data_IF_128970656012
#
_entry.id   IF_128970656012
#
_cell.length_a   1.000
_cell.length_b   1.000
_cell.length_c   1.000
_cell.angle_alpha   90.00
_cell.angle_beta   90.00
_cell.angle_gamma   90.00
#
_symmetry.space_group_name_H-M   'P 1'
#
loop_
_entity.id
_entity.type
_entity.pdbx_description
1 polymer ?
#
# COMPACT_ATOMS: atom_id res chain seq x y z
N UNK A 1 -0.92 25.26 -2.20
CA UNK A 1 -0.71 24.54 -2.48
C UNK A 1 -0.88 22.97 -2.39
N UNK A 2 -1.45 22.59 -1.74
CA UNK A 2 -2.26 21.50 -1.74
C UNK A 2 -3.76 21.59 -2.14
N UNK A 3 -4.51 22.78 -2.44
CA UNK A 3 -5.39 22.41 -3.09
C UNK A 3 -6.50 22.13 -4.45
N UNK A 4 -5.17 22.28 -5.28
CA UNK A 4 -5.50 21.57 -6.97
C UNK A 4 -5.04 20.28 -6.15
N UNK A 5 -4.10 19.84 -5.83
CA UNK A 5 -4.12 17.82 -5.75
C UNK A 5 -5.32 17.32 -4.74
N UNK A 6 -5.76 17.95 -3.51
CA UNK A 6 -6.86 17.67 -3.06
C UNK A 6 -8.08 17.76 -3.64
N UNK A 7 -8.49 18.53 -5.18
CA UNK A 7 -9.25 19.22 -5.97
C UNK A 7 -9.23 17.81 -6.82
N UNK A 8 -8.42 17.24 -7.25
CA UNK A 8 -7.77 16.23 -8.32
C UNK A 8 -8.44 14.86 -7.83
N UNK A 9 -7.79 14.78 -6.92
CA UNK A 9 -8.07 13.57 -5.45
C UNK A 9 -9.14 13.60 -5.35
N UNK A 10 -10.00 14.57 -4.92
CA UNK A 10 -11.52 14.20 -4.63
C UNK A 10 -12.57 14.38 -6.03
N UNK A 11 -12.11 14.78 -7.09
CA UNK A 11 -12.90 14.94 -8.33
C UNK A 11 -12.37 13.44 -8.72
N UNK A 12 -11.21 12.78 -9.58
CA UNK A 12 -10.96 11.87 -9.98
C UNK A 12 -11.08 10.69 -9.03
N UNK A 13 -10.62 10.05 -7.59
CA UNK A 13 -10.82 9.09 -7.45
C UNK A 13 -12.10 9.18 -6.45
N UNK A 14 -12.25 10.34 -5.33
CA UNK A 14 -13.32 9.83 -4.79
C UNK A 14 -14.76 10.20 -5.10
N UNK A 15 -15.36 11.49 -5.69
CA UNK A 15 -16.64 11.39 -7.27
C UNK A 15 -16.44 10.36 -7.89
N UNK A 16 -15.44 10.22 -8.99
CA UNK A 16 -15.71 9.38 -9.84
C UNK A 16 -16.37 8.09 -9.53
N UNK A 17 -15.48 7.21 -8.57
CA UNK A 17 -15.71 5.73 -7.88
C UNK A 17 -17.24 5.69 -6.87
N UNK A 18 -16.96 6.71 -6.30
CA UNK A 18 -18.35 6.61 -4.91
C UNK A 18 -19.70 7.74 -5.37
N UNK A 19 -19.49 8.59 -6.49
CA UNK A 19 -20.44 9.32 -6.73
C UNK A 19 -20.93 10.77 -5.92
N UNK A 20 -21.55 11.88 -6.03
CA UNK A 20 -21.54 12.99 -5.25
C UNK A 20 -22.24 12.20 -3.62
N UNK A 21 -23.25 11.67 -3.18
CA UNK A 21 -23.28 11.54 -2.21
C UNK A 21 -22.59 11.07 -1.42
N UNK A 22 -21.80 10.17 -1.98
CA UNK A 22 -20.22 9.56 -0.67
C UNK A 22 -19.00 9.88 -1.00
N UNK A 23 -18.88 11.15 -1.64
CA UNK A 23 -17.55 10.97 -2.31
C UNK A 23 -17.14 12.07 -1.19
N UNK A 24 -18.17 12.67 -0.86
CA UNK A 24 -17.44 13.96 1.13
C UNK A 24 -17.11 12.80 1.99
N UNK A 25 -17.68 11.63 1.81
CA UNK A 25 -17.53 10.71 3.55
C UNK A 25 -15.93 10.21 3.21
N UNK A 26 -16.02 9.94 2.12
CA UNK A 26 -15.00 8.83 1.75
C UNK A 26 -13.51 9.42 1.04
N UNK A 27 -13.70 10.65 0.58
CA UNK A 27 -12.57 11.82 0.38
C UNK A 27 -11.32 11.31 1.28
N UNK A 28 -12.36 11.77 2.62
CA UNK A 28 -10.79 12.07 3.88
C UNK A 28 -10.29 10.22 3.99
N UNK A 29 -10.79 9.89 3.82
CA UNK A 29 -10.29 8.34 4.05
C UNK A 29 -9.26 7.81 3.27
N UNK A 30 -9.60 8.25 1.58
CA UNK A 30 -8.66 7.67 0.67
C UNK A 30 -7.43 8.77 0.78
N UNK A 31 -7.66 9.85 1.40
CA UNK A 31 -6.34 10.88 1.40
C UNK A 31 -5.57 10.46 2.50
N UNK A 32 -6.20 9.92 3.76
CA UNK A 32 -5.63 9.34 5.13
C UNK A 32 -4.93 7.82 4.45
N UNK A 33 -5.18 7.02 3.90
CA UNK A 33 -4.39 6.31 3.55
C UNK A 33 -3.12 6.51 2.19
N UNK A 34 -3.63 7.54 1.47
CA UNK A 34 -3.00 7.89 0.62
C UNK A 34 -1.40 8.89 1.17
N UNK A 35 -1.43 9.27 2.20
CA UNK A 35 -0.72 9.97 2.70
C UNK A 35 0.00 9.41 3.61
N UNK A 36 -0.76 8.48 4.71
CA UNK A 36 -0.28 7.31 5.36
C UNK A 36 0.48 6.57 4.91
N UNK A 37 0.65 6.23 3.42
CA UNK A 37 0.86 5.02 2.99
C UNK A 37 2.57 5.63 2.28
N UNK A 38 2.28 6.62 1.91
CA UNK A 38 3.57 8.01 1.18
C UNK A 38 4.52 7.84 1.85
N UNK A 39 3.39 8.51 3.63
CA UNK A 39 4.47 8.78 4.65
C UNK A 39 5.56 7.58 4.88
N UNK A 40 4.87 6.46 5.47
CA UNK A 40 5.61 5.14 6.03
C UNK A 40 6.59 5.06 4.80
N UNK A 41 6.09 4.78 3.42
CA UNK A 41 6.70 4.64 2.16
C UNK A 41 7.93 5.05 2.00
N UNK A 42 8.23 6.79 2.23
CA UNK A 42 9.22 7.55 2.25
C UNK A 42 10.26 7.38 3.56
N UNK A 43 9.72 7.36 4.75
CA UNK A 43 10.26 6.94 5.31
C UNK A 43 11.03 5.59 5.39
N UNK A 44 10.80 4.47 5.40
CA UNK A 44 10.91 3.44 4.88
C UNK A 44 12.36 3.37 3.61
N UNK A 45 12.12 4.38 2.77
CA UNK A 45 13.25 4.49 1.94
C UNK A 45 14.89 5.16 2.64
N UNK A 46 14.83 5.45 3.39
CA UNK A 46 15.64 6.18 4.46
C UNK A 46 16.36 4.69 4.81
N UNK A 47 17.75 4.73 4.42
CA UNK A 47 18.61 3.42 5.52
C UNK A 47 18.87 3.66 6.76
N UNK A 48 17.99 4.04 7.85
CA UNK A 48 17.98 4.41 9.28
C UNK A 48 18.79 3.57 9.91
N UNK A 49 18.66 2.07 10.08
CA UNK A 49 19.00 0.94 10.63
C UNK A 49 20.32 0.07 9.77
N UNK A 50 20.59 0.11 8.72
CA UNK A 50 21.99 0.11 7.78
C UNK A 50 22.79 1.28 8.49
N UNK A 51 22.97 2.37 8.59
CA UNK A 51 23.01 3.46 8.76
C UNK A 51 24.08 3.19 10.28
N UNK A 52 22.80 3.06 11.01
CA UNK A 52 22.77 2.78 12.90
C UNK A 52 24.19 1.73 12.96
N UNK A 53 23.75 0.21 11.93
CA UNK A 53 24.80 -1.06 12.56
C UNK A 53 26.06 -0.03 11.76
N UNK A 54 26.07 0.48 10.80
CA UNK A 54 27.39 0.56 10.20
C UNK A 54 28.36 1.73 11.28
N UNK A 55 27.49 2.96 11.96
CA UNK A 55 28.04 3.34 12.83
C UNK A 55 28.09 2.92 13.95
N UNK A 56 27.25 2.10 14.54
CA UNK A 56 27.50 1.01 15.71
C UNK A 56 28.97 0.25 15.73
N UNK A 57 28.90 -0.45 14.26
CA UNK A 57 30.30 -1.32 14.18
C UNK A 57 31.22 -0.61 13.97
N UNK A 58 31.44 0.53 13.25
CA UNK A 58 32.69 1.46 13.38
C UNK A 58 33.04 2.73 14.59
N UNK A 59 32.01 2.23 15.71
CA UNK A 59 32.30 3.10 16.93
C UNK A 59 32.68 1.99 18.07
N UNK A 60 32.50 0.48 17.71
CA UNK A 60 32.50 -0.16 18.77
C UNK A 60 31.62 -0.30 19.63
N UNK A 61 30.31 0.30 19.23
CA UNK A 61 29.61 0.45 19.98
C UNK A 61 28.16 -0.95 19.94
N UNK A 62 27.52 -0.70 21.07
CA UNK A 62 26.08 -1.74 20.40
C UNK A 62 24.87 -1.15 20.09
N UNK A 63 24.34 -1.60 19.15
CA UNK A 63 23.06 -0.86 18.67
C UNK A 63 22.20 -0.69 20.15
N UNK A 64 21.38 0.54 20.34
CA UNK A 64 20.68 0.79 21.11
C UNK A 64 19.08 -0.55 20.85
N UNK A 65 18.80 -1.11 21.97
CA UNK A 65 17.56 -2.53 21.61
C UNK A 65 16.35 -1.99 20.78
N UNK A 66 16.27 -0.91 21.01
CA UNK A 66 15.27 0.26 19.99
C UNK A 66 14.99 -0.10 18.80
N UNK A 67 16.31 -0.15 18.05
CA UNK A 67 16.76 -0.24 16.85
C UNK A 67 16.89 -1.74 16.20
N UNK A 68 17.19 -2.79 17.81
CA UNK A 68 17.46 -4.12 17.08
C UNK A 68 16.34 -4.72 16.63
N UNK A 69 16.20 -4.57 15.29
CA UNK A 69 14.71 -5.64 14.42
C UNK A 69 13.84 -4.13 13.70
N UNK A 70 14.40 -2.62 13.92
CA UNK A 70 13.41 -1.81 13.04
C UNK A 70 13.25 -2.24 12.07
N UNK A 71 12.79 -3.40 11.48
CA UNK A 71 12.40 -2.77 9.69
C UNK A 71 11.34 -2.00 9.28
N UNK A 72 11.20 -1.36 8.60
CA UNK A 72 10.66 -0.61 8.45
C UNK A 72 9.22 -0.30 8.42
N UNK A 73 8.46 0.52 8.34
CA UNK A 73 7.16 0.23 9.44
C UNK A 73 5.91 -0.38 7.76
N UNK A 74 6.32 -0.14 6.58
CA UNK A 74 5.58 -0.48 5.16
C UNK A 74 6.15 -2.29 4.93
N UNK A 75 7.60 -2.30 5.32
CA UNK A 75 8.07 -3.67 5.40
C UNK A 75 7.57 -4.86 6.02
N UNK A 76 7.27 -3.74 6.87
CA UNK A 76 6.21 -4.61 8.31
C UNK A 76 5.02 -5.49 7.63
N UNK A 77 4.96 -6.85 7.15
CA UNK A 77 3.30 -7.94 7.38
C UNK A 77 2.03 -6.71 8.46
N UNK A 78 2.54 -6.92 9.32
CA UNK A 78 1.31 -6.46 10.39
C UNK A 78 0.80 -5.40 10.32
N UNK A 79 1.17 -4.29 9.95
CA UNK A 79 1.01 -2.65 9.68
C UNK A 79 0.01 -2.24 8.28
N UNK A 80 1.16 -3.42 7.14
CA UNK A 80 0.19 -3.52 5.57
C UNK A 80 -0.71 -4.21 5.96
N UNK A 81 -1.46 -5.83 6.88
CA UNK A 81 -2.41 -6.47 7.26
C UNK A 81 -3.08 -5.53 7.98
N UNK A 82 -3.09 -4.57 8.40
CA UNK A 82 -3.53 -3.65 9.33
C UNK A 82 -4.36 -2.53 8.62
N UNK A 83 -3.85 -2.60 7.78
CA UNK A 83 -4.47 -1.58 6.67
C UNK A 83 -5.18 -2.15 6.06
N UNK A 84 -4.65 -3.14 5.28
CA UNK A 84 -5.62 -4.12 4.48
C UNK A 84 -7.53 -4.51 5.44
N UNK A 85 -7.16 -4.88 6.35
CA UNK A 85 -7.80 -5.05 7.59
C UNK A 85 -8.94 -3.47 7.38
N UNK A 86 -8.11 -2.40 7.65
CA UNK A 86 -9.03 -1.24 7.87
C UNK A 86 -10.18 -1.20 6.82
N UNK A 87 -9.19 -1.27 5.25
CA UNK A 87 -10.08 -1.27 4.51
C UNK A 87 -10.84 -1.73 4.07
N UNK A 88 -10.65 -3.40 4.60
CA UNK A 88 -11.77 -4.36 4.78
C UNK A 88 -13.43 -3.75 5.22
N UNK A 89 -12.62 -3.56 6.74
CA UNK A 89 -14.02 -3.02 7.31
C UNK A 89 -14.91 -1.69 6.59
N UNK A 90 -13.46 -0.78 6.23
CA UNK A 90 -14.76 0.12 5.55
C UNK A 90 -15.47 0.21 4.52
N UNK A 91 -14.76 -0.75 3.72
CA UNK A 91 -16.09 -1.35 2.35
C UNK A 91 -17.10 -1.97 3.01
N UNK A 92 -17.07 -2.96 4.22
CA UNK A 92 -18.15 -3.72 4.63
C UNK A 92 -19.47 -2.28 5.41
N UNK A 93 -18.73 -1.73 6.23
CA UNK A 93 -19.45 -0.53 6.47
C UNK A 93 -20.10 0.07 5.67
N UNK A 94 -19.37 0.86 4.95
CA UNK A 94 -19.94 2.11 4.04
C UNK A 94 -21.01 1.05 3.20
N UNK A 95 -20.77 -0.39 2.16
CA UNK A 95 -22.04 -1.80 2.06
C UNK A 95 -23.72 -1.75 2.68
N UNK A 96 -22.91 -1.81 4.18
CA UNK A 96 -23.87 -2.09 5.14
C UNK A 96 -24.56 -0.78 5.50
N UNK A 97 -24.06 0.68 5.40
CA UNK A 97 -24.64 1.41 6.01
C UNK A 97 -25.87 2.08 4.36
N UNK A 98 -25.18 1.52 3.17
CA UNK A 98 -26.15 2.40 1.92
C UNK A 98 -27.52 0.94 2.16
N UNK A 99 -26.95 -0.56 1.72
CA UNK A 99 -28.15 -1.99 1.84
C UNK A 99 -28.44 -2.19 2.82
N UNK A 100 -28.18 -2.13 3.89
CA UNK A 100 -28.69 -3.16 5.08
C UNK A 100 -27.38 -3.96 4.39
N UNK A 101 -27.35 -5.21 6.61
CA UNK A 101 -27.34 -5.91 5.94
C UNK A 101 -27.48 -7.22 5.14
N UNK A 102 -28.96 -7.57 5.30
CA UNK A 102 -29.14 -8.43 4.01
C UNK A 102 -28.93 -7.83 2.99
N UNK A 103 -28.95 -6.61 2.29
CA UNK A 103 -28.99 -5.91 1.36
C UNK A 103 -28.02 -5.96 0.86
N UNK A 104 -27.05 -5.67 1.43
CA UNK A 104 -25.21 -5.98 0.92
C UNK A 104 -25.11 -7.24 0.49
N UNK A 105 -25.33 -8.77 1.43
CA UNK A 105 -24.99 -9.54 1.07
C UNK A 105 -25.91 -10.25 -0.18
N UNK A 106 -27.17 -9.65 -0.09
CA UNK A 106 -27.66 -10.20 -1.44
C UNK A 106 -27.60 -9.30 -2.78
N UNK A 107 -26.84 -8.15 -2.76
CA UNK A 107 -26.21 -7.56 -3.72
C UNK A 107 -24.92 -8.16 -4.21
N UNK A 108 -23.99 -8.71 -3.22
CA UNK A 108 -23.22 -9.29 -3.98
C UNK A 108 -23.61 -10.93 -4.61
N UNK A 109 -24.61 -11.12 -4.85
CA UNK A 109 -24.77 -12.28 -5.91
C UNK A 109 -26.06 -11.42 -6.81
N UNK A 110 -25.42 -11.47 -7.87
CA UNK A 110 -26.16 -11.00 -9.11
C UNK A 110 -27.63 -11.91 -9.73
N UNK A 111 -28.22 -11.05 -9.77
CA UNK A 111 -29.79 -11.93 -10.26
C UNK A 111 -29.33 -12.48 -11.68
N UNK A 112 -29.59 -13.62 -11.89
CA UNK A 112 -29.40 -14.80 -13.10
C UNK A 112 -29.11 -16.13 -12.92
N UNK A 113 -28.16 -16.05 -11.94
CA UNK A 113 -27.66 -17.21 -11.61
C UNK A 113 -28.39 -18.31 -10.53
N UNK A 114 -28.07 -19.65 -10.48
CA UNK A 114 -29.27 -20.55 -10.15
C UNK A 114 -28.87 -20.05 -8.54
N UNK A 115 -29.92 -20.83 -7.54
CA UNK A 115 -29.74 -20.43 -6.39
C UNK A 115 -28.62 -20.73 -5.46
N UNK A 116 -28.76 -22.30 -5.56
CA UNK A 116 -27.28 -22.41 -5.16
C UNK A 116 -25.76 -21.97 -5.44
N UNK A 117 -25.50 -21.37 -6.53
CA UNK A 117 -24.34 -20.96 -6.68
C UNK A 117 -24.14 -19.40 -6.61
N UNK A 118 -25.51 -19.07 -6.20
CA UNK A 118 -25.42 -17.54 -5.84
C UNK A 118 -25.50 -17.05 -4.12
N UNK A 119 -25.96 -18.14 -3.56
CA UNK A 119 -25.63 -18.13 -2.15
C UNK A 119 -24.37 -18.96 -1.95
N UNK A 120 -23.85 -20.47 -2.14
CA UNK A 120 -22.73 -20.76 -1.69
C UNK A 120 -21.26 -20.30 -2.30
N UNK A 121 -21.53 -20.24 -3.64
CA UNK A 121 -20.54 -19.75 -4.19
C UNK A 121 -19.86 -18.34 -4.38
N UNK A 122 -20.91 -17.61 -4.95
CA UNK A 122 -20.47 -16.73 -5.06
C UNK A 122 -19.57 -15.35 -4.07
N UNK A 123 -21.09 -15.69 -2.37
CA UNK A 123 -20.56 -14.48 -1.13
C UNK A 123 -19.08 -14.86 -1.02
N UNK A 124 -18.68 -16.46 -0.62
CA UNK A 124 -17.27 -16.63 -0.16
C UNK A 124 -15.88 -15.98 -0.95
N UNK A 125 -16.08 -16.38 -3.14
CA UNK A 125 -15.71 -15.18 -3.86
C UNK A 125 -15.38 -14.17 -3.34
N UNK A 126 -16.31 -13.66 -3.64
CA UNK A 126 -15.96 -11.87 -3.81
C UNK A 126 -15.60 -11.67 -2.20
N UNK A 127 -16.44 -12.00 -1.41
CA UNK A 127 -14.77 -11.87 0.31
C UNK A 127 -13.54 -12.03 -0.07
N UNK A 128 -13.19 -13.50 -0.26
CA UNK A 128 -12.07 -13.49 -0.47
C UNK A 128 -11.40 -12.44 -1.75
N UNK A 129 -12.21 -12.27 -2.84
CA UNK A 129 -11.63 -11.56 -3.33
C UNK A 129 -11.33 -9.52 -3.19
N UNK A 130 -12.07 -9.47 -2.49
CA UNK A 130 -12.24 -8.29 -1.46
C UNK A 130 -11.23 -7.76 -0.23
N UNK A 131 -10.57 -9.21 -0.27
CA UNK A 131 -9.38 -9.43 1.18
C UNK A 131 -7.96 -9.49 0.27
N UNK A 132 -8.15 -10.44 -0.68
CA UNK A 132 -7.00 -10.89 -1.89
C UNK A 132 -6.14 -9.44 -2.24
N UNK A 133 -6.80 -8.64 -2.90
CA UNK A 133 -6.07 -7.18 -3.33
C UNK A 133 -5.19 -6.64 -2.39
N UNK A 134 -5.80 -5.95 -1.44
CA UNK A 134 -5.62 -5.20 -0.45
C UNK A 134 -4.58 -5.93 0.21
N UNK A 135 -4.11 -7.59 0.42
CA UNK A 135 -3.08 -8.24 0.37
C UNK A 135 -1.91 -8.36 -0.80
N UNK A 136 -2.83 -8.34 -1.87
CA UNK A 136 -1.68 -8.24 -2.81
C UNK A 136 -0.78 -7.02 -2.78
N UNK A 137 -1.37 -5.89 -2.71
CA UNK A 137 -0.82 -4.50 -2.94
C UNK A 137 0.13 -4.53 -1.84
N UNK A 138 -0.21 -4.92 -0.78
CA UNK A 138 0.71 -5.36 0.45
C UNK A 138 1.73 -5.93 0.40
N UNK A 139 2.17 -7.07 -0.54
CA UNK A 139 3.02 -7.95 -0.76
C UNK A 139 3.95 -7.65 -1.80
N UNK A 140 3.11 -6.76 -2.59
CA UNK A 140 4.13 -5.85 -3.70
C UNK A 140 4.61 -4.57 -3.11
N UNK A 141 4.55 -4.05 -2.04
CA UNK A 141 4.97 -3.13 -1.23
C UNK A 141 6.38 -3.40 -0.73
N UNK A 142 6.04 -4.43 0.32
CA UNK A 142 6.71 -5.45 0.69
C UNK A 142 7.92 -6.02 -0.08
N UNK A 143 7.83 -6.60 -0.85
CA UNK A 143 8.43 -7.10 -1.93
C UNK A 143 9.68 -6.14 -2.57
N UNK A 144 8.96 -4.85 -2.75
CA UNK A 144 9.64 -4.15 -3.98
C UNK A 144 10.53 -3.42 -2.93
N UNK A 145 10.45 -2.80 -1.33
CA UNK A 145 10.93 -2.41 -0.65
C UNK A 145 12.02 -3.15 0.01
N UNK A 146 11.87 -4.51 0.52
CA UNK A 146 13.12 -5.05 0.96
C UNK A 146 13.98 -5.59 -0.41
N UNK A 147 13.24 -6.28 -1.74
CA UNK A 147 14.34 -5.82 -2.98
C UNK A 147 14.98 -5.05 -2.99
N UNK A 148 14.63 -3.68 -2.90
CA UNK A 148 15.36 -2.56 -3.19
C UNK A 148 16.56 -2.37 -2.43
N UNK A 149 16.06 -2.50 -0.99
CA UNK A 149 17.25 -2.32 -0.05
C UNK A 149 18.40 -3.69 0.49
N UNK A 150 18.11 -4.56 -0.66
CA UNK A 150 19.02 -5.45 -0.97
C UNK A 150 19.74 -5.21 -2.23
N UNK A 151 19.05 -4.99 -3.41
CA UNK A 151 20.05 -4.52 -4.24
C UNK A 151 20.93 -3.82 -4.05
N UNK A 152 20.12 -2.33 -3.40
CA UNK A 152 21.44 -1.24 -3.08
C UNK A 152 22.60 -1.92 -1.91
N UNK A 153 22.38 -2.75 -1.12
CA UNK A 153 23.60 -4.00 -0.59
C UNK A 153 25.15 -3.80 -0.71
N UNK A 154 23.83 -5.22 -1.88
CA UNK A 154 24.38 -6.00 -2.69
C UNK A 154 25.48 -5.40 -3.69
N UNK A 155 25.16 -3.89 -4.48
CA UNK A 155 26.14 -3.19 -5.00
C UNK A 155 27.29 -2.64 -4.25
N UNK A 156 26.91 -2.16 -3.50
CA UNK A 156 27.73 -1.40 -2.15
C UNK A 156 28.84 -2.72 -1.92
N UNK A 157 28.34 -3.53 -1.65
CA UNK A 157 29.42 -4.81 -1.13
C UNK A 157 30.12 -5.24 -2.43
N UNK A 158 29.81 -5.18 -3.73
CA UNK A 158 30.78 -5.30 -4.75
C UNK A 158 31.69 -4.37 -5.02
N UNK A 159 31.58 -3.16 -4.35
CA UNK A 159 32.31 -1.86 -4.43
C UNK A 159 33.53 -2.35 -3.29
N UNK A 160 33.40 -2.85 -2.10
CA UNK A 160 34.52 -3.10 -1.28
C UNK A 160 35.57 -4.67 -1.79
N UNK A 161 33.79 -5.64 -2.46
CA UNK A 161 34.71 -6.49 -3.04
C UNK A 161 36.19 -6.91 -3.71
N UNK A 162 35.85 -5.82 -5.09
CA UNK A 162 36.87 -5.29 -6.20
C UNK A 162 37.52 -4.26 -5.82
N UNK A 163 37.85 -3.52 -4.50
CA UNK A 163 38.31 -2.47 -4.14
C UNK A 163 38.97 -1.45 -5.74
N UNK A 164 38.16 -1.63 -6.52
CA UNK A 164 38.92 -0.72 -7.93
C UNK A 164 37.70 0.58 -7.78
N UNK A 165 38.42 1.72 -8.14
CA UNK A 165 37.68 3.29 -8.57
C UNK A 165 36.53 2.78 -9.92
N UNK A 166 36.84 1.94 -10.46
CA UNK A 166 36.29 1.81 -11.48
C UNK A 166 34.71 0.88 -11.65
N UNK A 167 34.66 0.35 -10.99
CA UNK A 167 33.52 -0.20 -9.87
C UNK A 167 32.79 0.77 -9.69
N UNK A 168 33.20 1.57 -8.87
CA UNK A 168 32.37 2.81 -7.93
C UNK A 168 32.07 3.25 -9.11
N UNK A 169 32.60 3.87 -9.86
CA UNK A 169 31.70 4.83 -10.81
C UNK A 169 30.80 4.23 -11.65
N UNK A 170 30.41 2.60 -11.82
CA UNK A 170 29.36 2.16 -12.59
C UNK A 170 28.45 1.60 -11.40
N UNK A 171 28.69 1.74 -10.51
CA UNK A 171 27.77 1.01 -9.24
C UNK A 171 27.15 2.14 -8.59
N UNK A 172 27.82 3.34 -8.13
CA UNK A 172 27.28 4.78 -7.82
C UNK A 172 26.04 4.93 -8.26
N UNK A 173 26.19 5.15 -9.86
CA UNK A 173 24.94 6.02 -10.59
C UNK A 173 24.17 4.58 -10.53
N UNK A 174 24.38 3.11 -10.68
CA UNK A 174 23.31 2.05 -10.72
C UNK A 174 22.46 2.29 -9.78
N UNK A 175 23.25 2.69 -8.37
CA UNK A 175 22.02 2.98 -6.78
C UNK A 175 21.04 4.01 -6.71
N UNK A 176 22.17 5.36 -7.42
CA UNK A 176 20.86 6.06 -7.57
C UNK A 176 20.14 5.74 -8.30
N UNK A 177 19.63 5.42 -9.74
CA UNK A 177 18.56 4.71 -9.77
C UNK A 177 17.75 4.06 -9.66
N UNK A 178 18.14 3.13 -8.66
CA UNK A 178 17.13 2.52 -8.46
C UNK A 178 16.54 2.91 -6.94
N UNK A 179 17.07 3.90 -6.47
CA UNK A 179 16.41 4.85 -5.68
C UNK A 179 15.62 5.87 -6.02
N UNK A 180 16.25 6.13 -7.35
CA UNK A 180 14.93 7.32 -7.91
C UNK A 180 13.46 6.16 -8.26
N UNK A 181 13.84 4.75 -8.91
CA UNK A 181 12.67 4.15 -8.97
C UNK A 181 11.93 3.31 -7.83
N UNK A 182 12.85 3.29 -6.66
CA UNK A 182 12.12 2.94 -5.28
C UNK A 182 10.95 4.51 -5.17
N UNK A 183 11.72 5.38 -5.22
CA UNK A 183 11.02 7.31 -4.92
C UNK A 183 9.49 6.96 -5.53
N UNK A 184 9.62 6.45 -7.06
CA UNK A 184 8.52 6.18 -7.94
C UNK A 184 7.56 5.40 -7.21
N UNK A 185 8.12 4.02 -7.59
CA UNK A 185 7.07 3.08 -7.22
C UNK A 185 6.33 3.20 -5.48
N UNK A 186 7.08 4.08 -4.30
CA UNK A 186 6.48 4.64 -3.07
C UNK A 186 5.29 5.34 -3.18
N UNK A 187 5.43 6.45 -4.28
CA UNK A 187 4.52 7.38 -4.63
C UNK A 187 3.33 6.71 -5.33
N UNK A 188 3.44 5.82 -6.65
CA UNK A 188 2.50 5.30 -7.00
C UNK A 188 1.49 4.00 -6.74
N UNK A 189 2.38 3.33 -5.95
CA UNK A 189 1.76 2.54 -4.70
C UNK A 189 1.06 3.11 -3.65
N UNK A 190 1.06 4.02 -2.83
CA UNK A 190 0.31 5.18 -1.96
C UNK A 190 -1.11 5.52 -3.02
N UNK A 191 -0.50 6.21 -4.25
CA UNK A 191 -2.22 6.21 -5.48
C UNK A 191 -2.77 4.81 -5.49
N UNK A 192 -2.06 3.98 -6.02
CA UNK A 192 -3.27 2.72 -6.39
C UNK A 192 -3.58 1.90 -5.17
N UNK A 193 -3.27 2.04 -4.41
CA UNK A 193 -3.94 1.64 -2.83
C UNK A 193 -5.30 2.23 -2.79
N UNK A 194 -5.05 3.84 -2.32
CA UNK A 194 -5.98 4.92 -2.44
C UNK A 194 -7.28 4.68 -3.70
N UNK A 195 -6.93 4.55 -4.78
CA UNK A 195 -7.59 4.64 -6.11
C UNK A 195 -8.52 3.54 -5.72
N UNK A 196 -7.84 2.05 -5.67
CA UNK A 196 -8.76 0.70 -5.73
C UNK A 196 -9.31 0.77 -4.14
N UNK A 197 -9.10 1.45 -3.17
CA UNK A 197 -10.04 1.59 -1.89
C UNK A 197 -11.55 1.86 -2.32
N UNK A 198 -10.90 3.59 -3.48
CA UNK A 198 -12.48 4.11 -3.53
C UNK A 198 -13.08 3.55 -4.24
N UNK A 199 -12.54 2.61 -5.42
CA UNK A 199 -13.04 1.63 -6.67
C UNK A 199 -14.08 0.61 -5.75
N UNK A 200 -13.43 0.28 -4.64
CA UNK A 200 -14.12 -1.17 -4.12
C UNK A 200 -15.07 -0.65 -3.19
N UNK A 201 -14.60 0.98 -2.03
CA UNK A 201 -16.19 1.69 -1.71
C UNK A 201 -17.37 1.70 -2.72
N UNK A 202 -17.04 2.73 -3.72
CA UNK A 202 -17.98 2.63 -4.98
C UNK A 202 -18.73 1.68 -5.52
N UNK A 203 -18.04 0.19 -5.59
CA UNK A 203 -18.54 -0.74 -6.18
C UNK A 203 -19.15 -1.20 -4.73
N UNK A 204 -19.00 -1.39 -3.62
CA UNK A 204 -20.05 -1.66 -2.36
C UNK A 204 -20.96 -0.52 -1.82
N UNK A 205 -21.26 0.50 -2.49
CA UNK A 205 -22.17 1.78 -2.45
C UNK A 205 -22.97 2.12 -3.72
N UNK A 206 -22.91 1.84 -5.00
CA UNK A 206 -22.98 1.44 -6.45
C UNK A 206 -24.83 1.19 -6.17
N UNK A 207 -25.62 1.92 -6.37
CA UNK A 207 -26.99 0.99 -6.32
C UNK A 207 -27.10 0.74 -8.32
N UNK A 208 -26.85 -0.59 -8.40
CA UNK A 208 -27.86 -1.40 -10.23
C UNK A 208 -29.08 -0.63 -9.89
N UNK A 209 -29.22 0.32 -10.73
CA UNK A 209 -30.46 0.47 -11.73
C UNK A 209 -30.93 -0.47 -12.59
#
# INVERSE_FOLDING_TARGET
MLDPFVEHFYRDVALKYTGHTWAPRVAPLLMTFFFFILTCNLLGLIPITELAEFVAWTSGGHLPAVMEGSATATANFNVTLALASITFFAILLFGIWKHGVVGHFAHLAPAGVPFLIRWFLLPPIELASMFVRPIALTMRLAANMTGGHLAVLSLVFVIFLFKQAAVGLVVVPTVVLILLLELIVCFVQAYVFALLSGVFIGLAVESHH
#
